data_IF_510994202627
#
_entry.id   IF_510994202627
#
_cell.length_a   1.000
_cell.length_b   1.000
_cell.length_c   1.000
_cell.angle_alpha   90.00
_cell.angle_beta   90.00
_cell.angle_gamma   90.00
#
_symmetry.space_group_name_H-M   'P 1'
#
loop_
_entity.id
_entity.type
_entity.pdbx_description
1 polymer ?
#
# COMPACT_ATOMS: atom_id res chain seq x y z
N UNK A 1 -6.12 27.74 -1.47
CA UNK A 1 -5.88 25.98 -1.37
C UNK A 1 -4.34 26.07 -0.83
N UNK A 2 -4.33 25.66 0.63
CA UNK A 2 -3.45 25.11 0.70
C UNK A 2 -2.54 23.88 0.12
N UNK A 3 -1.24 23.69 -0.69
CA UNK A 3 -0.64 22.90 -1.07
C UNK A 3 -0.07 22.47 0.39
N UNK A 4 -0.69 21.21 0.44
CA UNK A 4 -0.01 20.30 1.84
C UNK A 4 1.12 20.59 1.37
N UNK A 5 2.01 19.74 2.44
CA UNK A 5 3.36 19.55 2.89
C UNK A 5 4.07 18.38 2.50
N UNK A 6 3.32 17.43 1.72
CA UNK A 6 3.57 16.22 1.94
C UNK A 6 4.96 16.02 0.92
N UNK A 7 6.11 15.67 1.70
CA UNK A 7 7.26 15.75 1.50
C UNK A 7 7.97 14.21 2.20
N UNK A 8 8.52 13.48 1.51
CA UNK A 8 9.01 12.22 0.96
C UNK A 8 10.57 12.55 1.02
N UNK A 9 11.43 11.94 1.88
CA UNK A 9 12.56 12.69 1.41
C UNK A 9 13.63 11.37 0.78
N UNK A 10 14.47 11.85 0.28
CA UNK A 10 15.60 11.01 -0.48
C UNK A 10 15.88 9.73 0.48
N UNK A 11 16.19 8.75 0.13
CA UNK A 11 16.14 7.28 0.52
C UNK A 11 15.47 7.14 1.89
N UNK A 12 14.16 7.02 1.57
CA UNK A 12 13.11 6.70 2.38
C UNK A 12 13.23 5.16 3.12
N UNK A 13 12.81 5.62 4.84
CA UNK A 13 13.09 4.31 5.12
C UNK A 13 11.66 3.84 5.40
N UNK A 14 11.16 2.60 5.93
CA UNK A 14 9.78 2.33 6.08
C UNK A 14 8.31 3.07 7.02
N UNK A 15 9.86 3.24 8.35
CA UNK A 15 9.06 4.32 8.85
C UNK A 15 8.98 5.67 8.42
N UNK A 16 9.43 5.85 7.34
CA UNK A 16 9.20 7.58 6.67
C UNK A 16 8.13 7.34 5.78
N UNK A 17 7.73 6.23 4.92
CA UNK A 17 6.74 6.05 4.58
C UNK A 17 5.48 5.95 5.78
N UNK A 18 5.24 5.21 6.74
CA UNK A 18 4.49 4.97 7.26
C UNK A 18 3.99 6.24 7.60
N UNK A 19 4.60 7.63 8.22
CA UNK A 19 5.02 9.05 8.67
C UNK A 19 4.11 9.50 7.76
N UNK A 20 4.83 9.52 6.09
CA UNK A 20 3.88 10.07 4.97
C UNK A 20 2.49 9.93 4.74
N UNK A 21 2.27 8.62 5.21
CA UNK A 21 0.62 7.95 4.50
C UNK A 21 0.30 8.81 5.83
N UNK A 22 0.42 8.48 7.12
CA UNK A 22 -0.01 9.17 8.16
C UNK A 22 -0.65 10.90 7.96
N UNK A 23 0.23 11.48 7.62
CA UNK A 23 -0.09 13.23 6.64
C UNK A 23 -0.67 12.79 5.58
N UNK A 24 -0.87 11.83 4.60
CA UNK A 24 -1.52 11.90 3.35
C UNK A 24 -2.85 11.95 3.81
N UNK A 25 -3.52 10.72 4.72
CA UNK A 25 -4.76 10.16 4.78
C UNK A 25 -5.58 11.82 5.60
N UNK A 26 -4.72 12.27 6.62
CA UNK A 26 -4.96 13.39 7.15
C UNK A 26 -5.10 14.71 5.98
N UNK A 27 -4.67 14.78 5.44
CA UNK A 27 -4.63 15.65 3.86
C UNK A 27 -6.07 15.59 3.22
N UNK A 28 -5.72 14.03 2.76
CA UNK A 28 -7.27 13.46 1.90
C UNK A 28 -8.63 13.31 3.15
N UNK A 29 -8.41 14.29 4.28
CA UNK A 29 -9.66 13.70 4.91
C UNK A 29 -10.16 12.29 4.91
N UNK A 30 -9.33 10.93 4.80
CA UNK A 30 -9.43 10.17 5.32
C UNK A 30 -9.34 9.60 6.54
N UNK A 31 -8.46 10.74 7.51
CA UNK A 31 -8.63 10.08 9.07
C UNK A 31 -9.78 9.79 9.80
N UNK A 32 -10.89 9.58 9.31
CA UNK A 32 -12.15 9.88 10.13
C UNK A 32 -12.74 7.97 9.21
N UNK A 33 -12.49 7.33 8.41
CA UNK A 33 -12.62 6.22 8.00
C UNK A 33 -13.12 5.66 8.95
N UNK A 34 -14.03 4.86 8.77
CA UNK A 34 -14.38 3.39 9.72
C UNK A 34 -13.20 2.17 9.64
N UNK A 35 -12.70 1.23 10.49
CA UNK A 35 -12.09 0.14 10.16
C UNK A 35 -12.35 -0.84 9.17
N UNK A 36 -13.76 -0.83 8.99
CA UNK A 36 -14.69 -1.35 7.97
C UNK A 36 -14.86 -0.90 6.10
N UNK A 37 -14.56 0.38 6.39
CA UNK A 37 -14.02 1.33 5.50
C UNK A 37 -12.65 1.34 4.53
N UNK A 38 -11.37 1.48 5.67
CA UNK A 38 -10.35 0.93 5.45
C UNK A 38 -9.82 -0.26 5.01
N UNK A 39 -10.36 -1.35 5.41
CA UNK A 39 -10.37 -2.73 4.80
C UNK A 39 -11.06 -2.98 3.90
N UNK A 40 -12.32 -2.28 3.20
CA UNK A 40 -13.26 -2.41 2.50
C UNK A 40 -11.88 -1.51 1.26
N UNK A 41 -11.65 -0.19 1.23
CA UNK A 41 -10.57 -0.15 0.06
C UNK A 41 -9.52 -0.84 -0.50
N UNK A 42 -8.85 -1.38 1.19
CA UNK A 42 -7.60 -2.33 0.53
C UNK A 42 -8.01 -3.26 -0.17
N UNK A 43 -9.10 -4.10 -0.09
CA UNK A 43 -9.74 -4.97 -0.75
C UNK A 43 -10.01 -5.09 -2.29
N UNK A 44 -10.57 -3.26 -2.35
CA UNK A 44 -10.53 -2.98 -3.54
C UNK A 44 -9.34 -2.48 -4.46
N UNK A 45 -8.46 -1.95 -4.16
CA UNK A 45 -6.92 -1.89 -4.52
C UNK A 45 -6.23 -3.16 -4.52
N UNK A 46 -6.69 -4.60 -4.13
CA UNK A 46 -5.94 -5.83 -4.12
C UNK A 46 -6.86 -6.20 -5.54
N UNK A 47 -8.34 -5.95 -5.38
CA UNK A 47 -8.60 -6.69 -6.94
C UNK A 47 -8.00 -5.34 -8.11
N UNK A 48 -8.19 -4.34 -7.56
CA UNK A 48 -7.75 -3.85 -9.11
C UNK A 48 -6.23 -4.15 -10.00
N UNK A 49 -5.10 -4.35 -8.47
CA UNK A 49 -3.87 -4.90 -8.87
C UNK A 49 -3.52 -6.25 -9.29
N UNK A 50 -5.09 -7.33 -8.53
CA UNK A 50 -4.87 -8.45 -9.61
C UNK A 50 -6.09 -8.32 -11.07
N UNK A 51 -6.35 -7.52 -11.24
CA UNK A 51 -7.23 -6.94 -12.48
C UNK A 51 -5.86 -6.26 -13.73
N UNK A 52 -5.32 -5.73 -13.03
CA UNK A 52 -3.81 -5.41 -13.54
C UNK A 52 -2.93 -6.28 -14.00
N UNK A 53 -2.72 -7.24 -13.11
CA UNK A 53 -1.66 -8.46 -13.55
C UNK A 53 -2.08 -9.05 -14.36
N UNK A 54 -3.22 -9.47 -14.59
CA UNK A 54 -4.29 -10.48 -15.25
C UNK A 54 -3.76 -10.17 -16.71
N UNK A 55 -3.96 -8.46 -16.86
CA UNK A 55 -3.66 -8.10 -18.25
C UNK A 55 -2.33 -7.89 -18.49
N UNK A 56 -1.40 -7.67 -17.73
CA UNK A 56 0.30 -7.65 -17.98
C UNK A 56 0.86 -9.08 -18.73
N UNK A 57 -0.18 -10.32 -17.86
CA UNK A 57 0.54 -11.53 -18.95
C UNK A 57 -0.18 -12.37 -19.89
N UNK A 58 -1.37 -11.27 -20.30
CA UNK A 58 -2.19 -12.05 -21.57
C UNK A 58 -1.34 -10.73 -22.60
N UNK A 59 -0.28 -10.81 -23.37
CA UNK A 59 -0.13 -9.76 -24.44
C UNK A 59 -0.64 -10.25 -25.53
N UNK A 60 -1.11 -9.20 -26.04
CA UNK A 60 -1.80 -8.36 -27.43
C UNK A 60 -2.87 -7.62 -26.61
N UNK A 61 -2.44 -6.38 -26.16
CA UNK A 61 -3.37 -4.88 -26.03
C UNK A 61 -3.58 -4.63 -26.91
N UNK A 62 -4.99 -4.51 -27.48
CA UNK A 62 -5.46 -2.99 -28.26
C UNK A 62 -5.18 -2.06 -28.11
N UNK A 63 -4.70 -1.18 -29.28
CA UNK A 63 -4.42 1.23 -28.74
C UNK A 63 -5.20 0.97 -27.90
N UNK A 64 -6.32 1.39 -27.49
CA UNK A 64 -7.40 1.61 -26.51
C UNK A 64 -8.09 1.13 -25.32
N UNK A 65 -7.29 0.30 -25.18
CA UNK A 65 -7.52 -0.35 -23.49
C UNK A 65 -6.68 0.42 -22.48
N UNK A 66 -7.71 0.70 -21.96
CA UNK A 66 -6.96 2.11 -20.61
C UNK A 66 -5.49 0.92 -20.02
N UNK A 67 -4.59 1.76 -20.33
CA UNK A 67 -3.28 1.29 -19.91
C UNK A 67 -3.71 0.83 -17.78
N UNK A 68 -3.78 -0.50 -17.70
CA UNK A 68 -3.74 -0.66 -16.40
C UNK A 68 -2.21 -0.64 -16.20
N UNK A 69 -1.90 0.79 -14.85
CA UNK A 69 -0.53 0.78 -14.38
C UNK A 69 -0.64 0.04 -13.37
N UNK A 70 -0.02 -1.22 -13.39
CA UNK A 70 -0.04 -2.69 -12.75
C UNK A 70 0.99 -1.84 -11.38
N UNK A 71 1.92 -1.00 -11.47
CA UNK A 71 2.68 -0.69 -10.74
C UNK A 71 1.98 0.60 -9.89
N UNK A 72 1.49 1.58 -10.66
CA UNK A 72 0.13 2.23 -9.56
C UNK A 72 -0.60 1.30 -8.42
N UNK A 73 -1.14 0.35 -8.94
CA UNK A 73 -2.24 -0.79 -8.17
C UNK A 73 -1.71 -1.19 -6.92
N UNK A 74 0.12 -1.62 -6.80
CA UNK A 74 1.00 -1.97 -5.69
C UNK A 74 0.70 -0.73 -5.43
N UNK A 75 1.11 0.67 -5.65
CA UNK A 75 1.61 1.67 -5.13
C UNK A 75 0.19 1.79 -4.03
N UNK A 76 -0.94 2.14 -4.53
CA UNK A 76 -1.97 1.81 -3.66
C UNK A 76 -2.29 0.88 -2.90
N UNK A 77 -2.18 -0.74 -2.88
CA UNK A 77 -2.20 -1.50 -2.24
C UNK A 77 -1.19 -1.07 -0.75
N UNK A 78 -0.14 -0.46 -1.15
CA UNK A 78 1.36 -1.03 -0.16
C UNK A 78 0.77 0.79 0.41
N UNK A 79 -0.01 1.50 0.19
CA UNK A 79 -0.50 2.98 1.15
C UNK A 79 -1.70 2.11 1.80
N UNK A 80 -2.56 1.81 1.78
CA UNK A 80 -3.52 1.02 2.40
C UNK A 80 -3.35 0.39 3.58
N UNK A 81 -1.92 -0.62 3.18
CA UNK A 81 -1.47 -1.22 4.17
C UNK A 81 -0.70 -0.74 5.60
N UNK A 82 -0.25 0.11 5.05
CA UNK A 82 0.77 1.09 5.32
C UNK A 82 -0.23 2.11 6.48
N UNK A 83 -1.19 2.44 5.82
CA UNK A 83 -2.28 3.15 6.71
C UNK A 83 -3.28 2.01 7.51
N UNK A 84 -3.53 0.89 7.64
CA UNK A 84 -3.74 -0.02 8.10
C UNK A 84 -3.09 -0.30 9.42
N UNK A 85 -1.66 -0.04 9.23
CA UNK A 85 -0.42 -0.61 10.09
C UNK A 85 -0.33 0.09 11.27
N UNK A 86 -0.56 1.99 10.44
CA UNK A 86 -0.69 3.46 11.50
C UNK A 86 -1.82 3.06 12.17
N UNK A 87 -2.93 2.69 11.73
CA UNK A 87 -3.99 2.85 12.42
C UNK A 87 -4.42 2.01 14.05
N UNK A 88 -3.38 0.76 13.65
CA UNK A 88 -3.41 -0.23 14.66
C UNK A 88 -1.96 -0.58 15.61
N UNK A 89 -1.29 0.56 14.98
CA UNK A 89 -0.08 0.71 16.00
C UNK A 89 1.10 -0.03 15.56
N UNK A 90 1.31 -0.70 14.71
CA UNK A 90 1.82 -1.69 13.70
C UNK A 90 3.55 -0.75 13.46
N UNK A 91 4.43 -1.08 13.65
CA UNK A 91 5.81 -0.97 13.34
C UNK A 91 6.09 -2.09 12.35
N UNK A 92 5.81 -1.63 10.69
CA UNK A 92 5.93 -2.45 9.82
C UNK A 92 7.69 -3.36 9.71
N UNK A 93 8.41 -2.28 9.72
CA UNK A 93 9.51 -2.72 9.77
C UNK A 93 10.12 -4.18 10.47
N UNK A 94 9.67 -3.28 11.65
CA UNK A 94 9.92 -4.37 12.95
C UNK A 94 9.66 -5.33 13.06
N UNK A 95 8.09 -5.15 12.66
CA UNK A 95 6.88 -6.58 12.26
C UNK A 95 7.19 -8.14 11.58
N UNK A 96 7.87 -6.86 10.05
CA UNK A 96 8.74 -8.11 9.04
C UNK A 96 9.54 -8.31 9.46
N UNK A 97 10.60 -7.71 10.25
CA UNK A 97 12.35 -8.21 10.75
C UNK A 97 12.27 -9.56 11.91
N UNK A 98 10.99 -9.25 12.75
CA UNK A 98 10.65 -10.17 13.87
C UNK A 98 9.70 -11.10 13.46
N UNK A 99 9.10 -11.35 12.24
CA UNK A 99 8.51 -12.40 11.75
C UNK A 99 9.54 -13.11 10.59
N UNK A 100 10.51 -12.41 10.19
CA UNK A 100 11.64 -13.46 9.55
C UNK A 100 12.56 -14.46 10.40
N UNK A 101 12.53 -13.33 11.49
CA UNK A 101 13.54 -14.91 12.66
C UNK A 101 12.51 -15.52 12.68
N UNK A 102 11.15 -15.62 13.02
CA UNK A 102 10.63 -16.82 12.82
C UNK A 102 10.53 -17.95 11.84
N UNK A 103 10.89 -17.79 10.91
CA UNK A 103 10.52 -17.74 9.34
C UNK A 103 11.86 -19.00 9.32
N UNK A 104 13.57 -18.05 9.69
CA UNK A 104 14.57 -19.08 9.62
C UNK A 104 14.77 -19.72 10.24
N UNK A 105 13.84 -20.03 11.17
CA UNK A 105 13.31 -21.49 12.20
C UNK A 105 12.71 -22.57 11.51
N UNK A 106 11.90 -22.07 10.68
CA UNK A 106 11.14 -23.18 10.02
C UNK A 106 11.40 -23.91 8.80
N UNK A 107 11.20 -25.31 8.92
CA UNK A 107 11.76 -26.39 7.97
C UNK A 107 10.39 -26.14 7.24
N UNK A 108 10.84 -25.54 5.79
CA UNK A 108 9.17 -26.28 4.71
C UNK A 108 9.55 -27.29 3.87
N UNK A 109 8.46 -28.28 3.99
CA UNK A 109 8.59 -29.55 3.22
C UNK A 109 7.39 -29.06 2.03
#
# INVERSE_FOLDING_TARGET
>A
MSQGSLNLKQNPTLRDFQNYVTDLVKERGFDKETVSEMFMLFLEECGEMAKAARKTQKMKTDKNSEQFHFDHEVADVFIYLLDICNHFGVDLEKAFRDKEEINKKRIWE
#
